data_IF_715557181629
#
_entry.id   IF_715557181629
#
_cell.length_a   1.000
_cell.length_b   1.000
_cell.length_c   1.000
_cell.angle_alpha   90.00
_cell.angle_beta   90.00
_cell.angle_gamma   90.00
#
_symmetry.space_group_name_H-M   'P 1'
#
loop_
_entity.id
_entity.type
_entity.pdbx_description
1 polymer ?
#
# COMPACT_ATOMS: atom_id res chain seq x y z
N UNK A 1 16.22 12.06 4.30
CA UNK A 1 16.62 12.48 2.89
C UNK A 1 15.69 10.93 2.29
N UNK A 2 14.68 11.30 1.29
CA UNK A 2 13.97 10.36 0.47
C UNK A 2 14.52 9.97 -0.84
N UNK A 3 16.02 10.31 -1.09
CA UNK A 3 16.85 9.91 -2.53
C UNK A 3 16.67 7.99 -2.40
N UNK A 4 16.52 7.29 -1.02
CA UNK A 4 16.64 5.90 -1.51
C UNK A 4 15.52 5.17 -1.29
N UNK A 5 14.27 6.00 -1.42
CA UNK A 5 12.88 5.59 -1.00
C UNK A 5 12.56 5.10 -2.96
N UNK A 6 12.44 3.94 -3.33
CA UNK A 6 11.91 3.63 -4.43
C UNK A 6 10.45 3.03 -4.28
N UNK A 7 9.19 3.84 -4.83
CA UNK A 7 7.79 3.59 -4.91
C UNK A 7 7.22 2.51 -6.17
N UNK A 8 7.20 1.23 -5.86
CA UNK A 8 6.45 0.37 -6.85
C UNK A 8 4.87 0.85 -6.65
N UNK A 9 4.41 1.07 -7.60
CA UNK A 9 3.06 1.78 -8.00
C UNK A 9 1.93 0.62 -7.73
N UNK A 10 0.84 1.00 -7.40
CA UNK A 10 -0.38 0.48 -7.65
C UNK A 10 -0.83 1.35 -9.17
N UNK A 11 -1.98 0.05 -10.00
CA UNK A 11 -2.61 0.84 -11.22
C UNK A 11 -3.99 0.97 -10.66
N UNK A 12 -4.23 2.38 -11.59
CA UNK A 12 -5.62 2.60 -11.51
C UNK A 12 -6.10 2.33 -12.99
N UNK A 13 -7.39 1.98 -12.84
CA UNK A 13 -7.91 1.64 -14.13
C UNK A 13 -9.46 2.97 -13.96
N UNK A 14 -9.56 3.91 -15.04
CA UNK A 14 -10.34 4.51 -15.16
C UNK A 14 -10.84 4.93 -17.19
N UNK A 15 -12.11 4.79 -17.57
CA UNK A 15 -12.28 5.12 -18.17
C UNK A 15 -11.47 3.81 -19.78
N UNK A 16 -11.14 2.55 -19.16
CA UNK A 16 -10.83 2.08 -19.97
C UNK A 16 -9.30 1.94 -20.40
N UNK A 17 -8.74 3.32 -19.57
CA UNK A 17 -7.47 3.61 -19.33
C UNK A 17 -6.80 3.50 -18.01
N UNK A 18 -5.25 2.42 -18.37
CA UNK A 18 -4.59 2.01 -16.96
C UNK A 18 -3.48 3.18 -16.34
N UNK A 19 -3.55 3.58 -15.43
CA UNK A 19 -2.87 4.57 -15.11
C UNK A 19 -2.04 3.94 -13.74
N UNK A 20 -0.61 4.35 -13.97
CA UNK A 20 0.36 4.06 -12.61
C UNK A 20 -0.20 5.32 -11.48
N UNK A 21 -0.12 4.89 -10.40
CA UNK A 21 -0.68 5.73 -9.10
C UNK A 21 0.05 6.51 -8.41
N UNK A 22 0.37 7.78 -8.98
CA UNK A 22 1.35 8.70 -8.13
C UNK A 22 2.40 8.92 -9.40
N UNK A 23 2.56 8.47 -10.59
CA UNK A 23 3.44 8.10 -11.64
C UNK A 23 3.00 9.26 -12.44
N UNK A 24 1.91 8.92 -13.42
CA UNK A 24 0.85 9.21 -14.52
C UNK A 24 -0.63 9.32 -14.10
N UNK A 25 -0.19 9.52 -12.58
CA UNK A 25 -1.92 9.81 -12.40
C UNK A 25 -1.44 10.79 -11.06
N UNK A 26 -1.74 11.86 -11.16
CA UNK A 26 -1.85 12.61 -9.84
C UNK A 26 -3.23 12.54 -9.16
N UNK A 27 -2.91 13.24 -7.96
CA UNK A 27 -4.18 12.87 -7.14
C UNK A 27 -5.54 13.91 -7.90
N UNK A 28 -5.13 15.30 -8.09
CA UNK A 28 -5.88 16.20 -8.81
C UNK A 28 -6.59 15.58 -10.00
N UNK A 29 -5.93 15.40 -10.61
CA UNK A 29 -6.26 14.40 -11.81
C UNK A 29 -7.25 13.27 -11.49
N UNK A 30 -7.12 12.80 -11.14
CA UNK A 30 -7.85 11.49 -10.27
C UNK A 30 -9.05 11.62 -10.33
N UNK A 31 -9.47 13.05 -9.32
CA UNK A 31 -10.09 13.32 -8.36
C UNK A 31 -11.38 14.15 -9.65
N UNK A 32 -11.09 14.48 -10.46
CA UNK A 32 -11.28 15.22 -12.14
C UNK A 32 -11.79 14.08 -12.67
N UNK A 33 -11.40 13.20 -13.10
CA UNK A 33 -11.94 11.91 -13.72
C UNK A 33 -12.78 11.44 -12.97
N UNK A 34 -12.42 11.17 -11.59
CA UNK A 34 -13.91 10.44 -10.54
C UNK A 34 -14.81 11.25 -11.23
N UNK A 35 -15.13 12.79 -10.84
CA UNK A 35 -15.91 13.41 -10.45
C UNK A 35 -17.03 13.45 -12.21
N UNK A 36 -15.85 12.92 -13.08
CA UNK A 36 -16.59 13.11 -14.79
C UNK A 36 -17.15 12.03 -15.13
N UNK A 37 -16.46 10.72 -14.65
CA UNK A 37 -16.89 9.04 -14.93
C UNK A 37 -18.16 9.02 -14.64
N UNK A 38 -19.01 7.91 -15.35
CA UNK A 38 -19.78 6.83 -15.26
C UNK A 38 -19.40 5.68 -14.64
N UNK A 39 -18.45 5.29 -15.25
CA UNK A 39 -17.40 4.16 -15.09
C UNK A 39 -16.97 4.27 -13.57
N UNK A 40 -17.19 2.95 -12.64
CA UNK A 40 -16.40 2.69 -11.36
C UNK A 40 -14.80 2.60 -11.50
N UNK A 41 -13.91 3.51 -11.01
CA UNK A 41 -12.52 2.78 -11.19
C UNK A 41 -12.31 1.89 -10.67
N UNK A 42 -11.05 1.05 -10.83
CA UNK A 42 -10.29 -0.05 -10.45
C UNK A 42 -9.29 -0.27 -9.92
N UNK A 43 -8.68 -0.74 -9.46
CA UNK A 43 -7.43 -0.58 -8.68
C UNK A 43 -6.93 -2.28 -9.01
N UNK A 44 -5.47 -2.36 -9.54
CA UNK A 44 -4.84 -3.68 -9.19
C UNK A 44 -3.75 -4.09 -8.20
N UNK A 45 -2.99 -4.96 -7.71
CA UNK A 45 -1.87 -4.52 -7.17
C UNK A 45 -0.91 -4.53 -8.23
N UNK A 46 0.47 -4.28 -8.21
CA UNK A 46 1.62 -4.49 -8.73
C UNK A 46 2.15 -5.97 -9.41
N UNK A 47 2.58 -7.10 -10.32
CA UNK A 47 2.49 -8.01 -10.55
C UNK A 47 3.93 -8.05 -9.62
N UNK A 48 4.36 -9.15 -9.52
CA UNK A 48 5.67 -9.90 -9.60
C UNK A 48 6.92 -9.21 -10.36
N UNK A 49 6.93 -9.19 -11.39
CA UNK A 49 7.71 -8.14 -12.14
C UNK A 49 8.02 -6.84 -12.43
N UNK A 50 7.14 -6.18 -11.22
CA UNK A 50 7.50 -4.57 -11.05
C UNK A 50 8.30 -4.58 -9.55
N UNK A 51 8.19 -5.40 -9.23
CA UNK A 51 9.10 -5.92 -8.37
C UNK A 51 10.60 -6.31 -8.43
N UNK A 52 11.08 -6.90 -9.57
CA UNK A 52 12.05 -7.59 -9.81
C UNK A 52 13.20 -6.90 -10.00
N UNK A 53 13.15 -5.40 -10.63
CA UNK A 53 14.15 -4.65 -10.99
C UNK A 53 15.12 -3.64 -9.78
N UNK A 54 13.81 -3.43 -9.11
CA UNK A 54 14.83 -3.36 -7.56
C UNK A 54 14.94 -4.09 -6.58
N UNK A 55 14.48 -5.28 -6.58
CA UNK A 55 15.20 -6.47 -6.07
C UNK A 55 16.75 -6.89 -6.34
N UNK A 56 16.32 -7.26 -7.72
CA UNK A 56 17.40 -7.29 -8.58
C UNK A 56 18.70 -6.33 -8.52
N UNK A 57 18.25 -5.09 -8.35
CA UNK A 57 19.28 -3.81 -8.03
C UNK A 57 20.11 -4.15 -6.42
N UNK A 58 18.94 -4.35 -5.47
CA UNK A 58 19.72 -4.57 -4.20
C UNK A 58 20.68 -5.66 -4.15
N UNK A 59 20.33 -6.85 -4.85
CA UNK A 59 21.22 -8.14 -5.00
C UNK A 59 22.28 -7.85 -5.48
N UNK A 60 22.39 -7.20 -6.92
CA UNK A 60 23.79 -6.70 -7.06
C UNK A 60 24.53 -5.79 -6.92
N UNK A 61 24.02 -4.73 -6.28
CA UNK A 61 24.64 -4.06 -5.16
C UNK A 61 24.85 -4.40 -3.70
N UNK A 62 24.45 -5.53 -3.21
CA UNK A 62 24.68 -6.17 -1.59
C UNK A 62 24.15 -5.16 -1.15
N UNK A 63 22.80 -4.38 -1.14
CA UNK A 63 22.63 -4.02 -0.20
C UNK A 63 21.10 -4.66 0.87
N UNK A 64 21.19 -4.14 1.98
CA UNK A 64 19.46 -4.29 2.36
C UNK A 64 18.48 -4.05 1.73
N UNK A 65 17.37 -4.34 1.52
CA UNK A 65 16.57 -3.80 0.95
C UNK A 65 15.12 -3.83 2.07
N UNK A 66 14.09 -3.21 2.35
CA UNK A 66 13.35 -3.06 3.34
C UNK A 66 12.40 -2.70 2.84
N UNK A 67 11.08 -3.75 2.08
CA UNK A 67 10.29 -3.44 1.04
C UNK A 67 8.72 -3.08 2.44
N UNK A 68 7.96 -2.63 2.57
CA UNK A 68 7.06 -1.79 3.12
C UNK A 68 5.97 -1.83 2.44
N UNK A 69 4.43 -2.74 2.52
CA UNK A 69 3.55 -2.80 1.75
C UNK A 69 2.22 -3.07 2.57
N UNK A 70 1.54 -1.91 1.76
CA UNK A 70 0.35 -2.37 2.36
C UNK A 70 -0.28 -3.58 2.64
N UNK A 71 -1.42 -3.51 3.48
CA UNK A 71 -2.16 -4.68 4.41
C UNK A 71 -2.37 -6.03 3.17
N UNK A 72 -1.63 -6.88 3.61
CA UNK A 72 -2.19 -8.41 2.85
C UNK A 72 -3.66 -8.84 2.87
N UNK A 73 -4.44 -8.43 3.88
CA UNK A 73 -5.54 -8.15 3.61
C UNK A 73 -6.41 -6.85 2.66
N UNK A 74 -6.14 -6.57 2.31
CA UNK A 74 -6.15 -5.26 1.53
C UNK A 74 -6.32 -5.54 0.04
N UNK A 75 -4.97 -5.97 -0.18
CA UNK A 75 -4.18 -5.93 -1.32
C UNK A 75 -2.98 -7.48 -1.84
N UNK A 76 -3.19 -8.01 -2.85
CA UNK A 76 -2.16 -8.75 -3.34
C UNK A 76 -0.67 -8.32 -3.23
N UNK A 77 -0.62 -7.13 -2.93
CA UNK A 77 0.55 -6.25 -2.98
C UNK A 77 1.76 -7.11 -2.45
N UNK A 78 1.34 -7.98 -1.48
CA UNK A 78 2.52 -8.66 -0.09
C UNK A 78 2.95 -9.48 -1.24
N UNK A 79 2.08 -10.37 -1.53
CA UNK A 79 2.14 -11.66 -2.44
C UNK A 79 2.84 -11.69 -3.58
N UNK A 80 2.87 -10.58 -4.45
CA UNK A 80 3.25 -10.30 -5.70
C UNK A 80 5.16 -9.69 -5.43
N UNK A 81 5.19 -9.18 -3.82
CA UNK A 81 6.54 -8.95 -3.64
C UNK A 81 7.08 -10.14 -2.87
N UNK A 82 6.09 -10.87 -2.41
CA UNK A 82 7.14 -12.09 -2.28
C UNK A 82 7.33 -13.36 -3.28
N UNK A 83 6.37 -13.27 -4.01
CA UNK A 83 6.73 -14.05 -5.21
C UNK A 83 8.57 -13.82 -5.66
N UNK A 84 8.13 -12.17 -6.32
CA UNK A 84 9.56 -11.58 -6.86
C UNK A 84 10.36 -11.69 -5.88
N UNK A 85 10.87 -11.76 -4.64
CA UNK A 85 11.36 -11.84 -3.93
C UNK A 85 12.31 -13.52 -3.95
N UNK A 86 11.27 -14.16 -3.97
CA UNK A 86 11.59 -16.02 -4.44
C UNK A 86 12.30 -16.42 -5.78
N UNK A 87 11.92 -15.47 -6.55
CA UNK A 87 12.41 -15.73 -7.51
C UNK A 87 14.00 -14.66 -7.98
N UNK A 88 14.48 -13.73 -7.12
CA UNK A 88 15.68 -12.98 -7.11
C UNK A 88 16.16 -13.41 -5.75
N UNK A 89 15.94 -14.95 -5.23
CA UNK A 89 16.73 -15.28 -4.44
C UNK A 89 18.07 -14.46 -3.67
N UNK A 90 17.23 -13.73 -2.57
CA UNK A 90 18.37 -13.34 -1.88
C UNK A 90 17.75 -12.80 -0.35
N UNK A 91 18.45 -13.33 0.43
CA UNK A 91 18.00 -13.38 1.91
C UNK A 91 18.00 -11.80 2.41
N UNK A 92 18.87 -10.96 1.77
CA UNK A 92 18.89 -9.51 2.51
C UNK A 92 17.57 -8.20 1.99
N UNK A 93 16.62 -9.28 1.37
CA UNK A 93 15.18 -8.93 0.84
C UNK A 93 14.11 -8.95 2.43
N UNK A 94 13.52 -7.75 2.94
CA UNK A 94 12.86 -8.21 4.30
C UNK A 94 11.48 -7.30 3.79
N UNK A 95 10.17 -8.51 3.74
CA UNK A 95 8.95 -7.90 3.34
C UNK A 95 8.89 -7.06 4.62
N UNK A 96 7.67 -6.33 5.25
CA UNK A 96 7.18 -5.90 5.65
C UNK A 96 5.77 -5.60 5.54
N UNK A 97 4.76 -6.61 5.77
CA UNK A 97 3.42 -6.20 5.51
C UNK A 97 2.60 -5.69 6.80
N UNK A 98 2.65 -3.91 6.34
CA UNK A 98 1.96 -3.15 7.19
C UNK A 98 1.18 -3.51 8.19
N UNK A 99 -0.19 -4.21 7.68
CA UNK A 99 -1.42 -4.75 8.38
C UNK A 99 -2.24 -3.29 7.71
N UNK A 100 -1.90 -2.05 7.18
CA UNK A 100 -2.31 -0.89 7.11
C UNK A 100 -2.15 -0.60 5.95
N UNK A 101 -2.86 0.60 5.57
CA UNK A 101 -2.65 1.21 4.35
C UNK A 101 -2.41 3.20 4.68
N UNK A 102 -2.28 3.90 3.51
CA UNK A 102 -2.22 5.56 4.12
C UNK A 102 -1.38 5.93 4.60
N UNK A 103 -1.87 6.70 5.44
CA UNK A 103 -0.63 7.61 6.12
C UNK A 103 -0.32 6.94 7.60
N UNK A 104 -0.65 5.81 7.67
CA UNK A 104 -0.22 4.55 8.91
C UNK A 104 0.82 3.80 7.87
N UNK A 105 1.11 3.38 7.02
CA UNK A 105 2.30 2.55 5.92
C UNK A 105 3.09 3.64 5.65
N UNK A 106 2.90 5.24 5.58
CA UNK A 106 3.85 6.12 5.50
C UNK A 106 4.41 6.44 6.76
N UNK A 107 3.83 6.86 7.69
CA UNK A 107 4.67 6.16 9.15
C UNK A 107 5.26 5.14 9.35
N UNK A 108 5.27 4.11 9.03
CA UNK A 108 6.01 3.12 9.38
C UNK A 108 7.30 3.00 8.04
N UNK A 109 6.85 3.73 6.91
CA UNK A 109 8.07 4.13 6.02
C UNK A 109 9.27 5.15 6.56
N UNK A 110 8.64 6.54 7.28
CA UNK A 110 9.04 7.35 7.55
C UNK A 110 9.86 7.15 8.89
N UNK A 111 9.45 6.24 10.27
CA UNK A 111 9.96 5.68 11.11
C UNK A 111 11.59 4.71 10.30
N UNK A 112 11.41 3.58 9.15
CA UNK A 112 12.45 2.91 8.62
C UNK A 112 13.70 4.06 8.47
N UNK A 113 13.12 4.99 7.74
CA UNK A 113 13.90 6.08 7.14
C UNK A 113 14.82 6.81 8.08
N UNK A 114 14.26 7.06 9.57
CA UNK A 114 14.69 7.55 10.72
C UNK A 114 15.34 7.01 11.02
N UNK A 115 15.55 5.54 10.99
CA UNK A 115 16.40 4.48 12.05
C UNK A 115 17.74 4.32 10.50
N UNK A 116 17.19 4.38 9.37
CA UNK A 116 18.53 3.94 8.39
C UNK A 116 19.24 5.47 8.37
N UNK A 117 18.63 6.75 9.06
CA UNK A 117 19.78 7.83 9.02
C UNK A 117 20.90 7.79 10.49
N UNK A 118 19.64 6.90 11.23
CA UNK A 118 20.70 6.93 12.69
C UNK A 118 21.63 5.54 12.36
N UNK A 119 22.03 4.88 11.16
CA UNK A 119 22.65 3.39 11.75
C UNK A 119 22.33 2.86 11.84
N UNK A 120 20.76 2.48 12.07
CA UNK A 120 20.24 0.79 12.54
C UNK A 120 20.45 0.02 11.24
N UNK A 121 20.70 -1.50 11.42
CA UNK A 121 20.58 -2.35 10.83
C UNK A 121 19.38 -2.83 10.11
N UNK A 122 19.40 -3.24 8.95
CA UNK A 122 17.93 -3.58 8.39
C UNK A 122 17.11 -4.83 9.56
N UNK A 123 17.75 -5.30 9.97
CA UNK A 123 17.25 -6.54 11.31
C UNK A 123 16.44 -5.71 12.29
N UNK A 124 16.93 -4.43 13.14
CA UNK A 124 16.64 -3.71 13.80
C UNK A 124 15.60 -2.77 13.23
N UNK A 125 15.58 -2.07 11.92
CA UNK A 125 14.77 -1.74 11.55
C UNK A 125 13.33 -2.67 12.02
N UNK A 126 13.77 -3.56 10.76
CA UNK A 126 12.26 -4.75 10.45
C UNK A 126 11.76 -5.24 11.94
N UNK A 127 12.37 -5.40 13.14
CA UNK A 127 11.80 -5.35 14.55
C UNK A 127 11.51 -4.35 14.98
N UNK A 128 11.60 -3.23 14.65
CA UNK A 128 10.61 -2.42 15.20
C UNK A 128 9.78 -1.93 14.22
N UNK A 129 9.58 -2.09 13.20
CA UNK A 129 8.58 -2.40 11.83
C UNK A 129 7.68 -2.66 12.86
N UNK A 130 7.94 -4.30 12.86
CA UNK A 130 6.93 -5.73 13.54
C UNK A 130 6.47 -4.74 14.99
N UNK A 131 6.80 -4.31 15.46
CA UNK A 131 6.42 -3.92 16.91
C UNK A 131 5.31 -2.61 16.74
N UNK A 132 5.58 -2.12 15.67
CA UNK A 132 4.88 -0.48 15.62
C UNK A 132 3.30 -0.42 14.69
N UNK A 133 3.99 -1.92 14.05
CA UNK A 133 2.61 -1.78 13.25
C UNK A 133 1.44 -2.49 13.52
N UNK A 134 1.51 -3.24 14.69
CA UNK A 134 0.49 -3.75 15.88
C UNK A 134 0.05 -2.62 16.22
N UNK A 135 0.64 -1.48 16.94
CA UNK A 135 0.03 -0.03 17.36
C UNK A 135 -0.63 0.61 17.00
N UNK A 136 -0.24 0.89 15.69
CA UNK A 136 -1.15 1.54 14.50
C UNK A 136 -2.53 1.62 14.38
N UNK A 137 -3.25 2.43 14.29
CA UNK A 137 -4.87 2.05 13.67
C UNK A 137 -5.04 3.95 13.22
N UNK A 138 -5.71 3.04 11.87
CA UNK A 138 -6.45 4.31 10.95
C UNK A 138 -7.95 3.88 11.90
N UNK A 139 -8.19 5.21 11.88
CA UNK A 139 -9.94 5.53 11.91
C UNK A 139 -10.44 7.08 11.33
N UNK A 140 -11.35 6.53 10.31
CA UNK A 140 -11.36 7.61 9.17
C UNK A 140 -13.27 7.50 9.07
N UNK A 141 -13.35 9.10 8.98
CA UNK A 141 -15.21 9.09 8.71
C UNK A 141 -15.09 9.14 7.33
N UNK A 142 -16.12 8.82 6.44
CA UNK A 142 -15.88 8.92 5.38
C UNK A 142 -17.58 9.05 4.91
N UNK A 143 -18.14 10.00 3.25
CA UNK A 143 -19.30 10.44 3.35
C UNK A 143 -20.29 8.99 2.98
N UNK A 144 -19.45 8.18 1.82
CA UNK A 144 -20.06 6.70 1.71
C UNK A 144 -19.16 5.58 1.89
N UNK A 145 -20.08 4.57 1.99
CA UNK A 145 -19.63 3.17 1.92
C UNK A 145 -19.09 2.75 0.66
N UNK A 146 -19.47 2.89 -0.54
CA UNK A 146 -20.08 2.65 -1.98
C UNK A 146 -18.69 1.79 -2.68
N UNK A 147 -17.85 3.46 -2.20
CA UNK A 147 -16.23 2.89 -3.19
C UNK A 147 -15.73 1.71 -2.32
N UNK A 148 -15.74 1.56 -1.00
CA UNK A 148 -15.28 0.36 -0.81
C UNK A 148 -16.11 -0.87 -1.11
N UNK A 149 -17.30 -0.77 -0.98
CA UNK A 149 -17.99 -1.88 -1.16
C UNK A 149 -17.42 -2.73 -2.87
N UNK A 150 -17.90 -1.45 -3.56
CA UNK A 150 -17.96 -1.75 -4.75
C UNK A 150 -16.25 -2.34 -5.45
N UNK A 151 -15.48 -1.95 -4.73
CA UNK A 151 -13.72 -2.31 -4.35
C UNK A 151 -13.65 -3.55 -3.81
N UNK A 152 -14.54 -4.27 -2.94
CA UNK A 152 -14.54 -5.23 -2.21
C UNK A 152 -13.91 -5.70 -1.06
N UNK A 153 -13.59 -4.00 -0.39
CA UNK A 153 -12.73 -3.98 0.65
C UNK A 153 -13.62 -3.77 2.32
N UNK A 154 -14.97 -3.83 1.68
CA UNK A 154 -15.92 -3.95 2.57
C UNK A 154 -17.48 -5.27 1.75
N UNK A 155 -17.90 -5.37 3.11
CA UNK A 155 -19.30 -6.56 2.64
C UNK A 155 -20.33 -5.42 2.35
N UNK A 156 -21.05 -6.64 1.30
CA UNK A 156 -22.26 -5.44 1.14
C UNK A 156 -23.11 -5.55 2.23
N UNK A 157 -23.26 -6.20 2.62
CA UNK A 157 -23.86 -6.62 3.93
C UNK A 157 -23.90 -5.16 4.78
N UNK A 158 -21.91 -5.28 5.39
CA UNK A 158 -21.95 -4.21 6.53
C UNK A 158 -22.26 -2.22 5.38
N UNK A 159 -22.28 -2.38 4.44
CA UNK A 159 -22.84 -1.03 3.80
C UNK A 159 -23.88 -0.49 3.41
N UNK A 160 -25.03 -2.15 3.49
CA UNK A 160 -26.26 -1.57 3.38
C UNK A 160 -26.53 -1.10 4.82
N UNK A 161 -26.20 -1.44 6.01
CA UNK A 161 -26.46 -0.63 7.66
C UNK A 161 -25.89 1.07 7.46
N UNK A 162 -24.70 1.15 6.58
CA UNK A 162 -24.33 2.62 6.60
C UNK A 162 -25.42 3.72 5.71
N UNK A 163 -26.21 2.83 4.78
CA UNK A 163 -26.65 3.86 3.76
C UNK A 163 -28.25 3.75 4.24
N UNK A 164 -28.72 3.19 5.12
CA UNK A 164 -29.97 3.10 5.26
C UNK A 164 -30.01 4.28 6.61
N UNK A 165 -29.31 5.00 7.21
CA UNK A 165 -29.44 6.02 8.50
C UNK A 165 -29.04 7.60 7.78
N UNK A 166 -28.46 7.67 6.75
CA UNK A 166 -28.20 8.84 6.56
C UNK A 166 -26.63 9.30 7.27
N UNK A 167 -26.28 8.21 8.18
CA UNK A 167 -25.09 8.56 8.94
C UNK A 167 -23.75 8.82 8.22
N UNK A 168 -22.63 9.70 8.54
CA UNK A 168 -21.42 9.38 8.49
C UNK A 168 -21.15 8.28 8.98
N UNK A 169 -20.23 7.22 8.38
CA UNK A 169 -19.92 6.25 8.94
C UNK A 169 -18.17 6.48 9.01
N UNK A 170 -17.86 5.82 10.53
CA UNK A 170 -16.52 5.47 10.84
C UNK A 170 -16.12 4.55 10.68
N UNK A 171 -14.89 3.97 9.88
CA UNK A 171 -13.89 3.13 9.65
C UNK A 171 -12.92 2.70 10.34
N UNK A 172 -12.78 1.48 10.10
CA UNK A 172 -11.19 1.35 11.26
C UNK A 172 -10.74 0.29 10.12
N UNK A 173 -9.25 0.63 10.08
CA UNK A 173 -8.36 -0.54 9.52
C UNK A 173 -7.72 -1.38 10.35
N UNK A 174 -8.67 -2.74 10.59
CA UNK A 174 -8.16 -3.36 11.75
C UNK A 174 -7.58 -4.80 11.13
N UNK A 175 -6.67 -5.47 11.62
CA UNK A 175 -6.48 -7.07 11.38
C UNK A 175 -8.02 -7.84 10.81
#
# INVERSE_FOLDING_TARGET
>A
DISNVQIVPLKVQINGTEYLDGVNLDRDTFYDMLTNTSEFPKTSQPSPQDFLEPFQKAKDNGDDLICILLSSALSGTYQSANIAKNIVDYNRIFLVDSLTTTFAARMLAEKALQMINDGSTAEEIVETLEVMKSKVRIIASVDTLDYLCKGGRLSATSAAIGNLAKLKPIITVSK
#
